data_IF_889472464390
#
_entry.id   IF_889472464390
#
_cell.length_a   1.000
_cell.length_b   1.000
_cell.length_c   1.000
_cell.angle_alpha   90.00
_cell.angle_beta   90.00
_cell.angle_gamma   90.00
#
_symmetry.space_group_name_H-M   'P 1'
#
loop_
_entity.id
_entity.type
_entity.pdbx_description
1 polymer ?
#
# COMPACT_ATOMS: atom_id res chain seq x y z
N UNK A 1 -3.39 -43.66 -10.01
CA UNK A 1 -4.26 -42.88 -9.21
C UNK A 1 -5.50 -42.78 -9.40
N UNK A 2 -6.80 -43.44 -8.63
CA UNK A 2 -8.15 -43.48 -9.73
C UNK A 2 -8.42 -41.42 -9.58
N UNK A 3 -9.05 -41.51 -10.60
CA UNK A 3 -9.78 -40.56 -11.15
C UNK A 3 -11.03 -40.35 -11.60
N UNK A 4 -12.02 -39.68 -10.34
CA UNK A 4 -13.18 -39.05 -10.60
C UNK A 4 -13.61 -37.66 -11.13
N UNK A 5 -13.27 -37.29 -12.01
CA UNK A 5 -13.33 -36.20 -12.18
C UNK A 5 -14.60 -36.09 -12.90
N UNK A 6 -14.98 -34.77 -13.33
CA UNK A 6 -16.08 -34.43 -14.51
C UNK A 6 -16.25 -35.36 -15.70
N UNK A 7 -17.04 -35.28 -16.26
CA UNK A 7 -17.13 -35.89 -17.52
C UNK A 7 -17.69 -34.94 -18.65
N UNK A 8 -17.36 -34.53 -19.78
CA UNK A 8 -17.59 -33.17 -20.71
C UNK A 8 -18.68 -33.03 -20.56
N UNK A 9 -20.06 -33.68 -20.58
CA UNK A 9 -21.24 -33.74 -20.53
C UNK A 9 -21.48 -32.87 -19.24
N UNK A 10 -21.29 -33.14 -17.76
CA UNK A 10 -21.46 -32.91 -16.83
C UNK A 10 -20.61 -31.46 -16.70
N UNK A 11 -19.60 -31.28 -16.94
CA UNK A 11 -18.70 -29.78 -17.24
C UNK A 11 -19.70 -28.94 -18.38
N UNK A 12 -20.33 -29.34 -19.11
CA UNK A 12 -21.24 -28.51 -20.43
C UNK A 12 -22.24 -28.07 -19.30
N UNK A 13 -23.14 -28.56 -18.76
CA UNK A 13 -23.90 -28.81 -17.92
C UNK A 13 -23.51 -27.64 -16.83
N UNK A 14 -22.69 -27.67 -15.87
CA UNK A 14 -22.40 -26.65 -15.31
C UNK A 14 -22.00 -25.15 -15.59
N UNK A 15 -21.65 -25.31 -17.16
CA UNK A 15 -21.08 -23.79 -18.23
C UNK A 15 -22.70 -23.45 -18.50
N UNK A 16 -23.43 -24.18 -18.65
CA UNK A 16 -25.30 -23.41 -19.10
C UNK A 16 -25.89 -22.69 -17.71
N UNK A 17 -25.21 -23.49 -16.62
CA UNK A 17 -25.47 -22.32 -15.08
C UNK A 17 -24.78 -21.53 -15.76
N UNK A 18 -23.50 -20.99 -15.35
CA UNK A 18 -22.95 -20.19 -15.20
C UNK A 18 -23.13 -19.05 -16.50
N UNK A 19 -23.77 -19.60 -17.78
CA UNK A 19 -24.19 -18.42 -18.49
C UNK A 19 -25.30 -17.45 -18.04
N UNK A 20 -26.10 -18.45 -16.88
CA UNK A 20 -27.35 -18.04 -16.40
C UNK A 20 -27.36 -17.09 -16.03
N UNK A 21 -25.81 -16.77 -15.06
CA UNK A 21 -25.67 -15.88 -13.96
C UNK A 21 -25.41 -14.17 -14.79
N UNK A 22 -24.58 -13.63 -13.98
CA UNK A 22 -23.87 -12.40 -14.33
C UNK A 22 -21.89 -12.51 -14.14
N UNK A 23 -21.77 -13.57 -14.40
CA UNK A 23 -20.53 -13.70 -13.22
C UNK A 23 -19.63 -13.93 -15.24
N UNK A 24 -18.66 -13.60 -15.22
CA UNK A 24 -17.52 -13.75 -16.58
C UNK A 24 -17.56 -15.51 -16.17
N UNK A 25 -17.86 -16.01 -17.68
CA UNK A 25 -17.93 -17.67 -17.89
C UNK A 25 -15.97 -18.33 -18.22
N UNK A 26 -15.83 -16.77 -18.50
CA UNK A 26 -13.98 -16.98 -18.96
C UNK A 26 -13.27 -17.19 -17.41
N UNK A 27 -13.55 -16.23 -16.56
CA UNK A 27 -13.10 -16.93 -15.18
C UNK A 27 -12.88 -18.02 -14.31
N UNK A 28 -13.78 -18.38 -14.27
CA UNK A 28 -13.83 -19.90 -14.09
C UNK A 28 -12.85 -21.01 -14.55
N UNK A 29 -12.03 -21.26 -13.57
CA UNK A 29 -11.22 -22.65 -14.18
C UNK A 29 -11.46 -23.91 -13.30
N UNK A 30 -11.48 -24.95 -14.47
CA UNK A 30 -11.16 -25.97 -13.80
C UNK A 30 -9.52 -26.97 -13.69
N UNK A 31 -9.84 -27.41 -12.71
CA UNK A 31 -8.64 -27.81 -12.13
C UNK A 31 -8.40 -29.01 -11.56
N UNK A 32 -7.70 -29.69 -11.19
CA UNK A 32 -7.95 -31.50 -10.65
C UNK A 32 -7.39 -30.90 -9.10
N UNK A 33 -7.76 -31.90 -8.48
CA UNK A 33 -7.62 -31.44 -6.70
C UNK A 33 -7.89 -32.98 -6.05
N UNK A 34 -6.97 -33.22 -4.78
CA UNK A 34 -6.77 -34.91 -4.08
C UNK A 34 -8.42 -34.09 -3.33
N UNK A 35 -9.31 -35.15 -3.48
CA UNK A 35 -10.36 -35.68 -2.66
C UNK A 35 -9.93 -35.53 -1.32
N UNK A 36 -11.18 -34.91 -0.19
CA UNK A 36 -10.68 -34.50 0.93
C UNK A 36 -11.48 -35.94 1.70
N UNK A 37 -11.89 -37.00 1.11
CA UNK A 37 -12.58 -38.21 1.61
C UNK A 37 -11.51 -39.76 1.73
N UNK A 38 -11.68 -40.80 1.69
CA UNK A 38 -11.00 -41.67 1.46
C UNK A 38 -12.35 -42.73 0.76
N UNK A 39 -12.04 -42.85 -0.62
CA UNK A 39 -13.10 -44.09 -0.57
C UNK A 39 -12.73 -45.61 -0.42
N UNK A 40 -13.91 -46.45 -0.38
CA UNK A 40 -13.64 -47.56 -0.17
C UNK A 40 -12.70 -48.72 0.03
N UNK A 41 -11.63 -48.26 -0.74
CA UNK A 41 -10.38 -49.09 -0.72
C UNK A 41 -9.08 -47.87 0.53
N UNK A 42 -9.76 -46.90 1.04
CA UNK A 42 -8.76 -46.51 1.62
C UNK A 42 -7.84 -45.11 0.94
N UNK A 43 -7.85 -45.77 -0.08
CA UNK A 43 -7.06 -44.57 -1.02
C UNK A 43 -7.45 -43.08 -1.50
N UNK A 44 -6.41 -41.71 -1.75
CA UNK A 44 -7.38 -40.71 -1.83
C UNK A 44 -7.30 -40.59 -3.46
N UNK A 45 -8.34 -40.38 -4.56
CA UNK A 45 -9.09 -40.09 -5.49
C UNK A 45 -8.69 -38.37 -5.86
N UNK A 46 -8.46 -37.97 -7.44
CA UNK A 46 -8.07 -36.65 -8.01
C UNK A 46 -10.00 -36.70 -8.37
N UNK A 47 -10.00 -35.50 -7.78
CA UNK A 47 -11.64 -35.09 -8.09
C UNK A 47 -11.77 -33.82 -8.68
N UNK A 48 -12.58 -33.33 -9.32
CA UNK A 48 -12.71 -32.03 -10.17
C UNK A 48 -12.99 -30.66 -9.01
N UNK A 49 -12.34 -30.14 -9.55
CA UNK A 49 -12.24 -28.65 -8.77
C UNK A 49 -12.90 -27.69 -9.70
N UNK A 50 -13.04 -26.50 -9.63
CA UNK A 50 -14.16 -25.21 -10.29
C UNK A 50 -13.59 -23.76 -9.61
N UNK A 51 -12.38 -23.33 -10.00
CA UNK A 51 -12.59 -21.90 -9.28
C UNK A 51 -12.80 -20.57 -10.07
N UNK A 52 -12.95 -19.69 -9.05
CA UNK A 52 -13.24 -18.08 -9.70
C UNK A 52 -11.49 -17.81 -9.69
N UNK A 53 -11.33 -17.35 -10.62
CA UNK A 53 -10.31 -15.86 -11.32
C UNK A 53 -10.20 -14.73 -10.27
N UNK A 54 -8.70 -14.89 -9.54
CA UNK A 54 -8.51 -13.89 -8.81
C UNK A 54 -9.32 -13.58 -7.44
N UNK A 55 -9.59 -15.29 -6.87
CA UNK A 55 -10.77 -14.87 -5.36
C UNK A 55 -10.38 -16.37 -4.90
N UNK A 56 -10.80 -16.55 -3.61
CA UNK A 56 -9.98 -17.77 -2.95
C UNK A 56 -11.32 -18.60 -3.14
N UNK A 57 -12.46 -18.11 -4.25
CA UNK A 57 -13.40 -18.99 -4.41
C UNK A 57 -13.34 -20.28 -4.89
N UNK A 58 -13.99 -21.55 -4.89
CA UNK A 58 -14.16 -22.70 -5.79
C UNK A 58 -15.42 -23.46 -5.26
N UNK A 59 -15.80 -24.63 -6.09
CA UNK A 59 -16.73 -25.99 -6.58
C UNK A 59 -15.86 -27.04 -6.37
N UNK A 60 -15.38 -28.24 -5.21
CA UNK A 60 -15.46 -29.37 -5.77
C UNK A 60 -15.87 -30.15 -5.42
N UNK A 61 -16.02 -31.15 -6.95
CA UNK A 61 -16.93 -32.00 -6.97
C UNK A 61 -16.19 -33.64 -6.50
N UNK A 62 -16.28 -33.41 -4.55
CA UNK A 62 -16.00 -34.33 -4.20
C UNK A 62 -16.43 -35.73 -3.93
N UNK A 63 -16.21 -36.47 -3.49
CA UNK A 63 -16.96 -37.78 -3.58
C UNK A 63 -16.52 -38.86 -1.93
N UNK A 64 -17.91 -39.22 -1.05
CA UNK A 64 -17.81 -39.89 -0.04
C UNK A 64 -18.52 -41.10 -0.73
N UNK A 65 -18.13 -42.55 0.79
CA UNK A 65 -19.01 -43.66 0.52
C UNK A 65 -20.65 -43.53 0.37
N UNK A 66 -21.03 -41.93 0.39
CA UNK A 66 -22.91 -42.15 0.57
C UNK A 66 -22.75 -41.67 -1.14
N UNK A 67 -22.14 -41.40 -2.29
CA UNK A 67 -21.81 -41.08 -3.68
C UNK A 67 -21.15 -39.23 -3.86
N UNK A 68 -21.95 -38.77 -4.79
CA UNK A 68 -21.60 -37.39 -4.64
C UNK A 68 -21.79 -36.68 -3.50
N UNK A 69 -20.15 -35.73 -3.47
CA UNK A 69 -20.32 -35.04 -2.25
C UNK A 69 -19.71 -33.23 -2.68
N UNK A 70 -19.75 -32.35 -2.04
CA UNK A 70 -19.97 -31.07 -2.16
C UNK A 70 -18.98 -30.63 -1.65
N UNK A 71 -17.69 -29.25 -1.18
CA UNK A 71 -17.11 -28.85 -0.94
C UNK A 71 -17.02 -27.68 -1.26
N UNK A 72 -17.59 -26.31 -0.73
CA UNK A 72 -17.29 -25.26 -2.10
C UNK A 72 -16.93 -23.73 -1.10
N UNK A 73 -16.35 -23.07 -1.61
CA UNK A 73 -16.88 -20.92 -0.86
C UNK A 73 -16.79 -20.47 -1.84
N UNK A 74 -17.38 -19.39 -1.95
CA UNK A 74 -18.26 -19.09 -0.40
C UNK A 74 -19.61 -19.97 -0.13
N UNK A 75 -19.55 -20.18 0.94
CA UNK A 75 -20.82 -21.12 1.55
C UNK A 75 -22.11 -19.67 1.78
N UNK A 76 -23.06 -20.19 2.20
CA UNK A 76 -24.24 -19.44 2.53
C UNK A 76 -24.29 -18.23 3.58
N UNK A 77 -23.44 -18.15 5.02
CA UNK A 77 -23.43 -17.34 5.88
C UNK A 77 -21.86 -17.58 6.58
N UNK A 78 -21.01 -18.75 6.00
CA UNK A 78 -19.76 -18.71 6.32
C UNK A 78 -18.88 -19.06 5.12
N UNK A 79 -17.46 -18.98 5.21
CA UNK A 79 -16.60 -19.34 4.01
C UNK A 79 -16.61 -20.47 3.37
N UNK A 80 -17.03 -21.40 4.12
CA UNK A 80 -17.26 -22.44 3.62
C UNK A 80 -18.01 -23.20 3.74
N UNK A 81 -19.01 -24.41 3.04
CA UNK A 81 -20.09 -25.10 3.17
C UNK A 81 -19.64 -26.60 2.91
N UNK A 82 -20.39 -27.97 3.04
CA UNK A 82 -20.16 -28.88 2.25
C UNK A 82 -21.49 -29.67 2.65
N UNK A 83 -21.47 -30.21 1.35
CA UNK A 83 -23.03 -30.72 1.26
C UNK A 83 -23.01 -32.50 0.91
N UNK A 84 -23.76 -33.27 1.04
CA UNK A 84 -24.02 -34.72 0.45
C UNK A 84 -25.12 -34.91 -0.24
N UNK A 85 -25.13 -34.42 -1.72
CA UNK A 85 -25.81 -34.80 -2.74
C UNK A 85 -26.41 -36.08 -2.94
N UNK A 86 -25.60 -37.00 -2.83
CA UNK A 86 -25.69 -38.21 -3.24
C UNK A 86 -25.94 -38.70 -4.49
N UNK A 87 -26.69 -37.54 -5.48
CA UNK A 87 -26.79 -37.61 -6.74
C UNK A 87 -26.55 -36.42 -7.63
N UNK A 88 -26.21 -36.64 -8.95
CA UNK A 88 -25.63 -35.74 -9.96
C UNK A 88 -26.79 -34.60 -10.10
N UNK A 89 -27.78 -34.61 -9.96
CA UNK A 89 -28.97 -33.89 -10.26
C UNK A 89 -29.26 -32.92 -9.36
N UNK A 90 -29.16 -33.28 -7.84
CA UNK A 90 -28.86 -32.96 -6.75
C UNK A 90 -27.47 -31.63 -6.41
N UNK A 91 -26.28 -32.58 -6.83
CA UNK A 91 -25.31 -31.46 -6.98
C UNK A 91 -25.03 -30.52 -8.03
N UNK A 92 -26.13 -30.51 -8.77
CA UNK A 92 -26.05 -29.95 -10.03
C UNK A 92 -26.47 -28.08 -8.96
N UNK A 93 -27.94 -28.77 -8.41
CA UNK A 93 -28.60 -27.43 -7.47
C UNK A 93 -27.99 -26.68 -6.54
N UNK A 94 -26.30 -27.65 -5.46
CA UNK A 94 -25.76 -27.02 -5.31
C UNK A 94 -25.13 -26.18 -5.84
N UNK A 95 -24.62 -26.75 -6.93
CA UNK A 95 -23.85 -25.24 -7.98
C UNK A 95 -24.71 -24.19 -8.29
N UNK A 96 -25.83 -24.19 -8.66
CA UNK A 96 -26.43 -23.42 -8.81
C UNK A 96 -26.49 -22.29 -7.42
N UNK A 97 -26.90 -22.85 -6.20
CA UNK A 97 -26.71 -22.46 -4.62
C UNK A 97 -25.36 -21.56 -4.98
N UNK A 98 -24.83 -22.29 -4.78
CA UNK A 98 -23.25 -21.62 -4.60
C UNK A 98 -23.10 -20.79 -5.62
N UNK A 99 -23.10 -20.70 -6.94
CA UNK A 99 -23.07 -19.17 -7.61
C UNK A 99 -24.15 -18.14 -7.48
N UNK A 100 -25.22 -18.08 -7.13
CA UNK A 100 -25.95 -17.27 -6.24
C UNK A 100 -24.71 -16.59 -5.09
N UNK A 101 -24.30 -17.66 -4.10
CA UNK A 101 -23.44 -17.57 -3.46
C UNK A 101 -22.00 -15.94 -3.59
N UNK A 102 -21.33 -16.42 -4.63
CA UNK A 102 -20.02 -16.50 -5.64
C UNK A 102 -20.75 -14.84 -6.61
N UNK A 103 -21.59 -14.84 -6.86
CA UNK A 103 -22.29 -13.60 -7.72
C UNK A 103 -22.64 -12.49 -6.24
N UNK A 104 -23.23 -12.88 -4.95
CA UNK A 104 -23.13 -12.09 -3.72
C UNK A 104 -22.05 -11.32 -3.13
N UNK A 105 -20.94 -12.31 -3.24
CA UNK A 105 -19.39 -11.88 -2.57
C UNK A 105 -18.73 -10.93 -4.18
N UNK A 106 -18.79 -11.35 -4.92
CA UNK A 106 -18.43 -10.66 -5.92
C UNK A 106 -18.81 -9.52 -6.85
N UNK A 107 -20.06 -9.03 -5.88
CA UNK A 107 -20.80 -8.02 -6.19
C UNK A 107 -20.70 -6.93 -4.94
N UNK A 108 -19.78 -6.99 -3.50
CA UNK A 108 -19.62 -6.68 -2.35
C UNK A 108 -18.65 -5.82 -2.42
N UNK A 109 -17.84 -4.77 -2.71
CA UNK A 109 -16.56 -3.81 -2.36
C UNK A 109 -16.43 -4.35 -0.99
N UNK A 110 -15.40 -4.38 -0.62
CA UNK A 110 -14.68 -4.88 0.63
C UNK A 110 -14.33 -2.96 1.35
N UNK A 111 -14.92 -2.91 2.31
CA UNK A 111 -15.24 -1.66 3.14
C UNK A 111 -14.29 -1.58 3.98
N UNK A 112 -13.40 -2.90 4.27
CA UNK A 112 -12.19 -2.74 5.68
C UNK A 112 -11.38 -1.92 4.55
N UNK A 113 -11.14 -2.63 3.59
CA UNK A 113 -9.83 -2.69 2.77
C UNK A 113 -9.71 -0.66 2.23
N UNK A 114 -10.80 -0.76 2.16
CA UNK A 114 -11.41 0.75 2.28
C UNK A 114 -11.08 1.96 2.80
N UNK A 115 -11.64 1.17 4.18
CA UNK A 115 -11.36 2.05 5.53
C UNK A 115 -9.61 1.66 5.63
N UNK A 116 -9.30 0.93 5.56
CA UNK A 116 -7.19 0.30 5.81
C UNK A 116 -6.66 1.78 4.56
N UNK A 117 -7.24 1.48 3.53
CA UNK A 117 -6.49 2.40 2.32
C UNK A 117 -6.98 3.95 2.72
N UNK A 118 -7.97 4.46 3.12
CA UNK A 118 -8.29 5.78 3.62
C UNK A 118 -7.24 6.13 4.89
N UNK A 119 -7.59 5.66 6.02
CA UNK A 119 -6.50 5.78 6.68
C UNK A 119 -4.67 5.68 6.01
N UNK A 120 -4.21 5.16 5.70
CA UNK A 120 -3.15 4.92 5.07
C UNK A 120 -2.76 6.00 4.60
N UNK A 121 -4.03 6.59 3.38
CA UNK A 121 -3.76 7.94 3.16
C UNK A 121 -4.02 9.50 3.79
N UNK A 122 -4.50 8.83 4.84
CA UNK A 122 -4.76 9.76 6.29
C UNK A 122 -3.69 10.00 6.67
N UNK A 123 -2.77 8.95 7.52
CA UNK A 123 -1.83 8.88 8.00
C UNK A 123 -0.16 9.54 7.25
N UNK A 124 -0.67 9.20 5.65
CA UNK A 124 0.67 9.95 5.17
C UNK A 124 0.17 11.60 4.90
N UNK A 125 -0.91 12.03 4.97
CA UNK A 125 -1.43 13.50 5.08
C UNK A 125 -1.03 14.16 6.66
N UNK A 126 -1.10 12.75 7.73
CA UNK A 126 -0.73 13.54 9.04
C UNK A 126 0.18 13.16 9.32
N UNK A 127 1.31 12.98 8.74
CA UNK A 127 2.59 12.72 9.68
C UNK A 127 2.73 13.75 10.22
N UNK A 128 2.26 13.98 11.73
CA UNK A 128 2.64 15.32 12.75
C UNK A 128 4.35 14.83 12.84
N UNK A 129 5.21 15.23 12.47
CA UNK A 129 6.55 15.10 12.76
C UNK A 129 6.56 16.24 14.03
N UNK A 130 5.85 15.99 14.95
CA UNK A 130 5.63 16.51 15.98
C UNK A 130 6.32 16.34 17.48
N UNK A 131 7.25 15.01 16.98
CA UNK A 131 8.80 14.79 17.50
C UNK A 131 9.73 15.45 16.64
N UNK A 132 10.09 16.69 17.51
CA UNK A 132 11.20 17.42 17.48
C UNK A 132 12.99 16.39 17.37
N UNK A 133 12.66 15.48 16.29
CA UNK A 133 13.87 14.11 16.78
C UNK A 133 15.16 15.01 15.65
N UNK A 134 16.51 14.70 16.02
CA UNK A 134 17.17 14.60 15.34
C UNK A 134 17.39 14.75 13.63
N UNK A 135 17.82 15.47 12.99
CA UNK A 135 18.13 14.94 11.37
C UNK A 135 18.78 13.97 11.22
N UNK A 136 18.33 13.61 10.08
CA UNK A 136 19.36 12.02 9.89
C UNK A 136 20.67 12.68 9.02
N UNK A 137 21.45 11.76 9.18
CA UNK A 137 22.62 12.10 8.84
C UNK A 137 22.87 12.81 7.24
N UNK A 138 22.03 12.44 6.34
CA UNK A 138 21.73 12.58 4.87
C UNK A 138 20.76 13.43 5.09
N UNK A 139 20.25 13.98 5.90
CA UNK A 139 19.58 15.29 6.13
C UNK A 139 20.13 16.49 6.09
N UNK A 140 20.95 16.31 7.09
CA UNK A 140 21.80 16.98 7.84
C UNK A 140 23.03 17.41 6.80
N UNK A 141 23.77 16.52 5.77
CA UNK A 141 24.48 16.78 4.54
C UNK A 141 24.09 17.85 3.81
N UNK A 142 22.46 17.04 3.55
CA UNK A 142 21.79 18.19 2.40
C UNK A 142 21.54 19.45 2.80
N UNK A 143 21.20 19.84 4.12
CA UNK A 143 21.35 21.16 4.80
C UNK A 143 22.59 21.67 4.74
N UNK A 144 23.54 20.98 4.85
CA UNK A 144 25.42 21.75 4.81
C UNK A 144 25.20 22.06 3.43
N UNK A 145 24.90 21.53 2.49
CA UNK A 145 25.18 21.96 0.83
C UNK A 145 24.23 23.08 0.87
N UNK A 146 23.16 22.92 1.17
CA UNK A 146 22.11 24.11 1.03
C UNK A 146 22.43 25.51 1.53
N UNK A 147 22.99 25.34 2.85
CA UNK A 147 23.89 26.01 3.32
C UNK A 147 24.84 27.10 2.81
N UNK A 148 25.74 26.29 1.93
CA UNK A 148 26.57 25.94 1.70
C UNK A 148 26.41 27.56 0.23
N UNK A 149 25.20 26.71 -0.77
CA UNK A 149 24.31 27.82 -1.81
C UNK A 149 24.05 29.03 -1.37
N UNK A 150 24.21 29.21 0.23
CA UNK A 150 23.35 30.70 0.62
C UNK A 150 24.74 31.11 0.78
N UNK A 151 25.77 30.95 1.43
CA UNK A 151 27.11 31.26 1.77
C UNK A 151 27.84 31.81 0.46
N UNK A 152 27.55 31.18 -0.85
CA UNK A 152 28.49 31.33 -1.88
C UNK A 152 27.66 32.70 -2.29
N UNK A 153 26.06 32.87 -2.30
CA UNK A 153 25.52 33.86 -2.97
C UNK A 153 25.50 35.54 -1.87
N UNK A 154 25.93 34.52 -0.27
CA UNK A 154 25.93 36.17 0.18
C UNK A 154 27.58 36.85 -0.03
N UNK A 155 28.41 35.89 0.06
CA UNK A 155 29.96 35.99 -0.12
C UNK A 155 30.16 36.98 -1.23
N UNK A 156 29.29 36.65 -2.35
CA UNK A 156 29.45 37.61 -4.13
C UNK A 156 29.07 38.42 -3.62
N UNK A 157 27.74 38.77 -3.24
CA UNK A 157 26.99 40.12 -3.14
C UNK A 157 27.50 41.08 -1.78
N UNK A 158 28.64 40.75 -0.98
CA UNK A 158 29.46 41.21 -0.24
C UNK A 158 30.79 41.07 0.09
N UNK A 159 31.70 41.11 -1.16
CA UNK A 159 32.65 40.17 -1.64
C UNK A 159 33.65 41.57 -1.15
N UNK A 160 33.45 42.73 -0.46
CA UNK A 160 34.38 44.05 -0.59
C UNK A 160 34.68 44.12 0.76
N UNK A 161 33.51 43.70 1.82
CA UNK A 161 33.63 44.20 3.40
C UNK A 161 34.01 42.70 3.81
N UNK A 162 35.17 42.78 4.49
CA UNK A 162 35.75 41.40 5.37
C UNK A 162 35.19 41.24 6.81
N UNK A 163 34.36 42.64 7.36
CA UNK A 163 33.64 41.82 8.50
C UNK A 163 32.26 41.83 8.44
N UNK A 164 31.84 42.10 7.49
CA UNK A 164 30.49 41.10 6.44
C UNK A 164 30.78 39.45 5.90
N UNK A 165 31.82 39.38 5.27
CA UNK A 165 32.58 37.91 5.42
C UNK A 165 32.67 37.56 6.29
N UNK A 166 33.07 37.66 7.74
CA UNK A 166 33.75 37.29 8.59
C UNK A 166 32.55 36.71 9.65
N UNK A 167 30.87 37.54 9.61
CA UNK A 167 29.88 37.69 10.31
C UNK A 167 29.31 36.22 9.20
N UNK A 168 29.12 36.58 8.24
CA UNK A 168 28.30 34.98 7.47
C UNK A 168 28.81 34.08 7.56
N UNK A 169 30.32 33.82 7.73
CA UNK A 169 30.69 33.05 8.00
C UNK A 169 30.64 32.35 8.69
N UNK A 170 30.91 32.64 10.17
CA UNK A 170 30.32 32.26 11.77
C UNK A 170 28.81 32.07 11.81
N UNK A 171 28.20 32.94 11.21
CA UNK A 171 26.40 32.36 11.57
C UNK A 171 26.20 31.56 10.32
N UNK A 172 26.60 31.39 9.28
CA UNK A 172 26.42 29.83 8.56
C UNK A 172 27.02 28.71 9.17
N UNK A 173 28.19 28.75 9.64
CA UNK A 173 28.94 27.36 10.25
C UNK A 173 28.01 26.91 11.62
N UNK A 174 27.49 28.30 12.05
CA UNK A 174 26.96 27.55 13.36
C UNK A 174 25.43 26.88 12.83
N UNK A 175 24.79 27.27 11.45
CA UNK A 175 23.30 26.42 11.74
C UNK A 175 23.60 25.44 10.61
N UNK A 176 25.06 25.08 10.25
CA UNK A 176 25.63 23.76 9.55
C UNK A 176 25.89 22.37 11.03
N UNK A 177 26.32 23.13 12.13
CA UNK A 177 26.77 22.59 13.37
C UNK A 177 25.76 22.43 14.29
N UNK A 178 24.93 22.93 13.90
CA UNK A 178 23.39 23.30 14.68
C UNK A 178 22.38 21.96 13.80
N UNK A 179 22.54 21.81 12.07
CA UNK A 179 21.72 20.84 12.00
C UNK A 179 22.38 19.43 12.10
N UNK A 180 23.50 19.49 12.81
CA UNK A 180 23.91 17.80 13.61
C UNK A 180 23.31 17.30 14.94
N UNK A 181 23.31 18.60 15.79
CA UNK A 181 22.59 18.72 17.00
C UNK A 181 21.31 18.60 17.43
N UNK A 182 20.51 19.52 16.70
CA UNK A 182 19.62 20.23 17.38
C UNK A 182 18.19 19.11 16.74
N UNK A 183 17.15 18.96 17.37
CA UNK A 183 16.12 18.54 16.47
C UNK A 183 15.29 19.43 15.73
N UNK A 184 14.90 18.90 14.26
CA UNK A 184 14.23 19.57 12.78
C UNK A 184 13.32 20.90 13.65
N UNK A 185 12.70 20.84 14.50
CA UNK A 185 11.77 22.32 14.47
C UNK A 185 12.48 23.39 15.53
N UNK A 186 13.56 22.98 16.39
CA UNK A 186 14.57 24.02 17.13
C UNK A 186 15.41 24.44 15.97
N UNK A 187 15.76 23.74 15.30
CA UNK A 187 16.81 23.86 14.03
C UNK A 187 16.31 25.06 13.30
N UNK A 188 14.95 24.59 12.76
CA UNK A 188 14.26 25.77 12.03
C UNK A 188 14.22 26.67 12.27
N UNK A 189 13.54 27.29 13.93
CA UNK A 189 13.12 28.30 14.47
C UNK A 189 14.47 29.05 14.31
N UNK A 190 15.78 28.38 14.48
CA UNK A 190 17.20 29.12 14.92
C UNK A 190 17.97 29.84 13.80
N UNK A 191 17.51 29.09 12.21
CA UNK A 191 17.71 28.92 11.26
C UNK A 191 17.19 30.63 10.90
N UNK A 192 16.40 30.43 10.63
CA UNK A 192 15.06 31.64 10.86
C UNK A 192 15.57 32.75 11.12
N UNK A 193 16.12 32.59 12.64
CA UNK A 193 16.06 33.97 13.37
C UNK A 193 17.89 34.50 12.77
N UNK A 194 18.69 33.37 12.40
CA UNK A 194 19.76 33.61 11.84
C UNK A 194 19.96 34.42 10.75
N UNK A 195 19.00 33.53 9.80
CA UNK A 195 19.27 34.28 8.85
C UNK A 195 18.42 35.72 8.56
N UNK A 196 17.80 35.58 9.60
CA UNK A 196 16.72 37.71 9.57
C UNK A 196 17.80 38.16 10.40
N UNK A 197 19.01 37.81 11.43
CA UNK A 197 19.66 38.58 11.86
C UNK A 197 20.86 38.75 10.87
N UNK A 198 21.64 38.18 9.71
CA UNK A 198 21.91 38.33 9.07
C UNK A 198 21.35 39.84 7.99
N UNK A 199 20.65 39.70 7.61
CA UNK A 199 19.64 40.32 6.76
C UNK A 199 19.58 41.26 7.50
N UNK A 200 19.38 41.72 8.56
CA UNK A 200 19.17 43.20 9.45
C UNK A 200 20.68 43.83 9.71
N UNK A 201 21.61 42.61 9.86
CA UNK A 201 23.52 43.37 10.24
C UNK A 201 23.64 43.94 8.64
N UNK A 202 23.40 43.00 7.81
CA UNK A 202 24.13 43.48 6.02
C UNK A 202 23.20 44.63 5.39
N UNK A 203 22.30 45.09 6.52
CA UNK A 203 21.14 45.74 6.05
C UNK A 203 20.72 45.63 3.91
N UNK A 204 20.42 44.43 4.14
CA UNK A 204 20.24 43.43 2.96
C UNK A 204 18.46 44.20 2.38
N UNK A 205 18.42 44.30 0.85
CA UNK A 205 17.33 44.87 -0.54
C UNK A 205 16.42 43.43 0.01
N UNK A 206 15.12 43.77 -0.18
CA UNK A 206 13.93 43.34 -0.59
C UNK A 206 14.28 41.76 -1.23
N UNK A 207 15.32 42.22 -2.55
CA UNK A 207 15.60 41.17 -3.65
C UNK A 207 16.42 40.32 -2.89
N UNK A 208 17.53 40.99 -2.13
CA UNK A 208 18.41 40.24 -1.49
C UNK A 208 18.12 39.21 -0.68
N UNK A 209 17.45 39.62 0.21
CA UNK A 209 16.63 39.06 0.99
C UNK A 209 15.35 37.57 0.95
N UNK A 210 14.85 37.94 -0.20
CA UNK A 210 13.73 37.06 -1.25
C UNK A 210 14.71 35.64 -1.66
N UNK A 211 15.77 35.92 -2.24
CA UNK A 211 16.88 35.39 -3.19
C UNK A 211 16.81 34.40 -1.61
N UNK A 212 17.77 34.77 -0.59
CA UNK A 212 18.12 33.88 0.08
C UNK A 212 17.41 33.10 0.87
N UNK A 213 16.03 33.23 1.22
CA UNK A 213 14.90 32.17 1.52
C UNK A 213 14.31 31.37 0.17
N UNK A 214 14.66 32.03 -1.01
CA UNK A 214 14.87 30.75 -1.94
C UNK A 214 15.71 29.92 -2.20
N UNK A 215 17.10 30.36 -1.61
CA UNK A 215 17.59 29.17 -1.76
C UNK A 215 17.60 28.11 -0.15
N UNK A 216 17.23 28.75 0.72
CA UNK A 216 16.74 28.15 2.22
C UNK A 216 15.64 26.98 1.86
N UNK A 217 14.47 27.59 0.59
CA UNK A 217 13.62 26.87 0.53
C UNK A 217 13.65 25.42 -0.17
N UNK A 218 14.58 25.85 -0.98
CA UNK A 218 15.53 25.26 -2.05
C UNK A 218 16.35 23.58 -0.90
N UNK A 219 16.88 24.12 0.14
CA UNK A 219 17.43 23.48 0.61
C UNK A 219 16.86 22.77 1.54
N UNK A 220 15.88 22.65 1.83
CA UNK A 220 14.93 22.39 2.64
C UNK A 220 13.87 21.53 1.80
N UNK A 221 13.57 21.53 0.45
CA UNK A 221 12.51 21.49 0.07
C UNK A 221 11.77 19.80 0.58
N UNK A 222 13.19 19.19 0.68
CA UNK A 222 12.90 17.06 0.81
C UNK A 222 12.71 17.37 2.06
N UNK A 223 13.38 18.00 3.14
CA UNK A 223 12.66 18.08 4.52
C UNK A 223 11.36 18.32 4.96
N UNK A 224 11.32 19.64 4.56
CA UNK A 224 9.98 20.32 4.47
C UNK A 224 8.60 19.40 4.59
N UNK A 225 8.30 18.16 3.84
CA UNK A 225 7.33 17.64 3.85
C UNK A 225 6.60 16.59 4.95
N UNK A 226 7.86 17.04 6.85
CA UNK A 226 7.80 16.64 7.61
C UNK A 226 7.27 17.91 8.67
N UNK A 227 7.22 19.08 8.22
CA UNK A 227 7.07 20.12 9.40
C UNK A 227 5.61 20.22 9.13
N UNK A 228 5.10 20.58 10.23
CA UNK A 228 3.98 21.50 10.20
C UNK A 228 3.97 22.68 9.85
N UNK A 229 3.17 23.11 8.68
CA UNK A 229 3.37 24.55 8.50
C UNK A 229 1.78 25.58 9.32
#
# INVERSE_FOLDING_TARGET
MDEYTLMTSQKNEILELIRGTTLDPFNFKWSDEDSKFLVEDNRFVIVSKLSYEDSPYYFIFDLSNQGHYSLFSPGEDRPHDRQNPGSWLIQKGFVMQWLGYLEREMRQPDLWDDIVKQKIAYDQKVSPDTANEPFLVSQAEQIAEGIEKIREYLLDAFQDDSSSKELINEKLDYLIDGSKRQGRIDWFHTCMGVLGGIATALAMSPDQTKNMWVLLKSAVSGILKLLPL
#
